data_IF_958168334700
#
_entry.id   IF_958168334700
#
_cell.length_a   1.000
_cell.length_b   1.000
_cell.length_c   1.000
_cell.angle_alpha   90.00
_cell.angle_beta   90.00
_cell.angle_gamma   90.00
#
_symmetry.space_group_name_H-M   'P 1'
#
loop_
_entity.id
_entity.type
_entity.pdbx_description
1 polymer ?
#
# COMPACT_ATOMS: atom_id res chain seq x y z
N UNK A 1 9.08 -2.88 -26.81
CA UNK A 1 7.16 -2.65 -26.33
C UNK A 1 7.39 -1.55 -26.21
N UNK A 2 6.27 -0.78 -26.82
CA UNK A 2 6.23 1.15 -26.79
C UNK A 2 5.44 1.26 -25.22
N UNK A 3 6.15 1.66 -24.05
CA UNK A 3 5.04 2.37 -23.41
C UNK A 3 5.54 3.92 -22.88
N UNK A 4 4.94 4.69 -22.85
CA UNK A 4 4.61 6.17 -22.26
C UNK A 4 4.31 6.27 -20.83
N UNK A 5 5.75 6.52 -20.23
CA UNK A 5 5.81 6.72 -18.83
C UNK A 5 4.72 8.20 -18.47
N UNK A 6 4.39 7.89 -17.77
CA UNK A 6 3.18 9.39 -17.47
C UNK A 6 4.05 10.23 -16.84
N UNK A 7 4.07 11.61 -16.81
CA UNK A 7 4.29 12.80 -16.27
C UNK A 7 4.43 13.35 -14.98
N UNK A 8 3.12 12.44 -14.31
CA UNK A 8 2.73 13.04 -12.97
C UNK A 8 3.40 11.77 -11.92
N UNK A 9 3.39 10.30 -12.16
CA UNK A 9 4.14 9.58 -11.44
C UNK A 9 5.18 8.63 -11.94
N UNK A 10 6.39 8.67 -11.61
CA UNK A 10 7.39 8.39 -12.29
C UNK A 10 7.63 6.68 -12.39
N UNK A 11 6.64 6.27 -11.54
CA UNK A 11 6.56 4.62 -11.22
C UNK A 11 5.86 4.00 -11.98
N UNK A 12 4.68 4.83 -12.85
CA UNK A 12 3.27 4.41 -13.55
C UNK A 12 3.91 4.33 -15.44
N UNK A 13 3.48 3.59 -15.95
CA UNK A 13 3.99 3.10 -17.28
C UNK A 13 2.27 2.66 -17.74
N UNK A 14 1.92 3.29 -18.63
CA UNK A 14 0.72 2.87 -19.81
C UNK A 14 1.25 2.32 -20.63
N UNK A 15 0.61 1.41 -21.52
CA UNK A 15 0.57 1.14 -23.13
C UNK A 15 -1.02 0.74 -23.07
N UNK A 16 -1.49 1.28 -24.46
CA UNK A 16 -2.76 1.58 -25.39
C UNK A 16 -3.50 2.50 -25.15
N UNK A 17 -4.62 2.77 -25.25
CA UNK A 17 -5.72 3.49 -25.11
C UNK A 17 -6.89 3.00 -24.50
N UNK A 18 -7.67 3.77 -23.81
CA UNK A 18 -8.89 3.62 -22.68
C UNK A 18 -9.90 3.06 -24.03
N UNK A 19 -9.89 3.68 -24.83
CA UNK A 19 -10.73 2.73 -25.34
C UNK A 19 -10.58 1.19 -26.32
N UNK A 20 -9.00 0.56 -25.86
CA UNK A 20 -8.82 -0.67 -26.34
C UNK A 20 -8.44 -1.41 -25.49
N UNK A 21 -7.31 -2.62 -25.58
CA UNK A 21 -6.36 -2.95 -24.84
C UNK A 21 -5.50 -2.23 -24.47
N UNK A 22 -5.83 -1.59 -22.95
CA UNK A 22 -4.91 -1.18 -22.02
C UNK A 22 -4.05 -1.64 -21.05
N UNK A 23 -3.10 -1.57 -21.03
CA UNK A 23 -2.16 -2.16 -19.88
C UNK A 23 -1.53 -1.03 -19.02
N UNK A 24 -1.70 -1.20 -17.53
CA UNK A 24 -1.25 -0.34 -16.78
C UNK A 24 -0.28 -1.09 -15.90
N UNK A 25 1.20 -0.58 -15.87
CA UNK A 25 1.92 -1.21 -14.93
C UNK A 25 2.41 -0.32 -13.91
N UNK A 26 2.73 -0.44 -12.52
CA UNK A 26 3.39 0.46 -11.39
C UNK A 26 4.17 -0.60 -11.20
N UNK A 27 5.42 0.53 -10.76
CA UNK A 27 6.95 -0.55 -10.91
C UNK A 27 7.14 0.28 -9.28
N UNK A 28 7.34 -0.27 -8.55
CA UNK A 28 8.47 -0.03 -7.50
C UNK A 28 9.13 -0.64 -6.91
N UNK A 29 10.84 -0.21 -7.28
CA UNK A 29 11.90 -1.00 -6.54
C UNK A 29 11.75 -2.58 -7.65
N UNK A 30 11.72 -3.18 -6.52
CA UNK A 30 11.22 -4.91 -7.07
C UNK A 30 10.19 -5.45 -7.35
N UNK A 31 8.88 -4.38 -7.20
CA UNK A 31 8.20 -4.75 -7.16
C UNK A 31 7.43 -4.43 -8.30
N UNK A 32 6.35 -5.21 -8.93
CA UNK A 32 5.76 -4.54 -10.48
C UNK A 32 4.13 -5.24 -10.34
N UNK A 33 3.22 -4.01 -10.40
CA UNK A 33 1.40 -4.33 -10.35
C UNK A 33 1.12 -4.25 -11.71
N UNK A 34 0.59 -5.18 -12.20
CA UNK A 34 -0.01 -4.81 -13.55
C UNK A 34 -1.44 -4.67 -13.68
N UNK A 35 -1.78 -4.30 -14.11
CA UNK A 35 -3.66 -3.85 -14.46
C UNK A 35 -3.61 -3.60 -16.14
N UNK A 36 -5.01 -4.45 -16.45
CA UNK A 36 -5.28 -3.98 -18.03
C UNK A 36 -6.65 -4.59 -17.90
N UNK A 37 -7.10 -4.26 -19.02
CA UNK A 37 -8.95 -4.48 -19.76
C UNK A 37 -8.73 -6.14 -20.29
N UNK A 38 -7.53 -6.52 -20.59
CA UNK A 38 -7.76 -7.96 -21.46
C UNK A 38 -6.45 -8.69 -20.60
N UNK A 39 -7.07 -10.05 -20.00
CA UNK A 39 -6.40 -11.17 -19.38
C UNK A 39 -5.50 -11.71 -20.27
N UNK A 40 -5.49 -11.97 -21.41
CA UNK A 40 -4.33 -12.25 -22.35
C UNK A 40 -3.74 -11.53 -22.67
N UNK A 41 -3.57 -9.90 -22.50
CA UNK A 41 -2.42 -9.03 -22.76
C UNK A 41 -1.31 -8.91 -21.66
N UNK A 42 -2.38 -8.99 -20.24
CA UNK A 42 -1.45 -8.84 -19.02
C UNK A 42 -1.12 -10.33 -19.17
N UNK A 43 -1.17 -11.74 -19.37
CA UNK A 43 -0.59 -12.65 -19.54
C UNK A 43 0.97 -12.96 -20.28
N UNK A 44 0.60 -12.53 -21.42
CA UNK A 44 1.92 -11.96 -22.11
C UNK A 44 2.75 -11.25 -21.97
N UNK A 45 2.38 -9.81 -21.07
CA UNK A 45 3.14 -9.43 -20.37
C UNK A 45 3.91 -10.17 -19.44
N UNK A 46 3.14 -10.95 -18.70
CA UNK A 46 4.30 -11.31 -17.51
C UNK A 46 4.91 -12.48 -17.77
N UNK A 47 5.02 -13.55 -18.63
CA UNK A 47 5.68 -14.16 -20.06
C UNK A 47 7.20 -13.42 -20.18
N UNK A 48 6.52 -12.54 -21.00
CA UNK A 48 7.49 -11.46 -21.07
C UNK A 48 8.72 -11.46 -20.22
N UNK A 49 7.84 -10.78 -18.86
CA UNK A 49 8.87 -10.31 -17.82
C UNK A 49 9.55 -11.56 -16.91
N UNK A 50 8.78 -12.36 -17.00
CA UNK A 50 9.71 -13.61 -16.28
C UNK A 50 10.98 -14.17 -17.19
N UNK A 51 10.73 -14.00 -18.33
CA UNK A 51 11.64 -14.21 -19.43
C UNK A 51 12.90 -13.28 -19.55
N UNK A 52 12.99 -12.25 -18.73
CA UNK A 52 14.08 -11.54 -19.61
C UNK A 52 14.31 -11.00 -17.62
N UNK A 53 13.71 -11.33 -16.67
CA UNK A 53 14.02 -10.96 -15.29
C UNK A 53 13.46 -12.09 -14.54
N UNK A 54 14.94 -12.41 -13.40
CA UNK A 54 13.97 -13.30 -12.48
C UNK A 54 13.13 -12.57 -11.47
N UNK A 55 11.85 -12.92 -12.18
CA UNK A 55 10.82 -12.11 -11.80
C UNK A 55 9.90 -13.63 -11.27
N UNK A 56 8.78 -13.45 -10.34
CA UNK A 56 7.73 -14.22 -9.83
C UNK A 56 6.59 -13.92 -10.06
N UNK A 57 5.67 -13.97 -10.46
CA UNK A 57 4.07 -14.10 -10.85
C UNK A 57 3.53 -14.92 -9.60
N UNK A 58 2.98 -13.70 -8.32
CA UNK A 58 2.45 -13.90 -6.98
C UNK A 58 0.85 -13.76 -7.67
N UNK A 59 0.65 -14.03 -8.57
CA UNK A 59 -1.05 -13.67 -8.86
C UNK A 59 -1.82 -12.90 -9.01
N UNK A 60 -3.06 -13.26 -8.11
CA UNK A 60 -3.83 -11.89 -7.93
C UNK A 60 -3.19 -11.28 -6.96
N UNK A 61 -3.39 -9.88 -7.41
CA UNK A 61 -3.05 -8.52 -6.32
C UNK A 61 -4.02 -8.76 -4.60
N UNK A 62 -3.02 -9.58 -3.75
CA UNK A 62 -3.71 -9.98 -2.23
C UNK A 62 -2.33 -8.91 -1.46
N UNK A 63 -1.59 -8.38 -1.91
CA UNK A 63 -0.52 -7.71 -1.03
C UNK A 63 0.48 -7.01 -1.82
N UNK A 64 0.58 -5.34 -1.88
CA UNK A 64 1.54 -4.72 -2.49
C UNK A 64 2.06 -3.44 -1.54
N UNK A 65 3.28 -3.25 -1.87
CA UNK A 65 3.80 -2.31 -0.56
C UNK A 65 3.59 -2.25 0.79
N UNK A 66 3.30 -3.26 1.39
CA UNK A 66 2.84 -3.13 2.81
C UNK A 66 1.18 -2.88 3.08
N UNK A 67 0.19 -2.80 1.90
CA UNK A 67 -0.66 -2.70 1.91
C UNK A 67 -1.44 -4.15 1.11
N UNK A 68 -2.77 -4.53 1.58
CA UNK A 68 -3.14 -5.52 1.69
C UNK A 68 -4.47 -5.13 0.97
N UNK A 69 -4.63 -6.83 -0.14
CA UNK A 69 -5.79 -6.21 -1.13
C UNK A 69 -7.16 -7.42 -0.71
N UNK A 70 -8.35 -6.83 -0.71
CA UNK A 70 -9.46 -8.20 -0.69
C UNK A 70 -10.14 -7.57 -1.94
N UNK A 71 -10.85 -8.78 -2.74
CA UNK A 71 -11.74 -8.57 -3.55
C UNK A 71 -12.78 -8.80 -3.26
N UNK A 72 -14.23 -7.90 -2.85
CA UNK A 72 -15.32 -8.50 -2.16
C UNK A 72 -16.65 -8.24 -3.45
N UNK A 73 -17.50 -8.94 -3.26
CA UNK A 73 -18.71 -8.57 -4.27
C UNK A 73 -18.82 -7.12 -4.58
N UNK A 74 -18.51 -6.06 -4.08
CA UNK A 74 -18.41 -4.97 -4.73
C UNK A 74 -17.52 -4.18 -5.50
N UNK A 75 -16.40 -4.48 -5.06
CA UNK A 75 -15.18 -4.63 -5.75
C UNK A 75 -13.83 -4.56 -4.96
N UNK A 76 -12.74 -4.07 -4.77
CA UNK A 76 -11.64 -4.22 -4.30
C UNK A 76 -11.23 -3.07 -2.70
N UNK A 77 -11.50 -3.65 -1.53
CA UNK A 77 -10.89 -3.17 -0.71
C UNK A 77 -9.12 -2.84 -0.77
N UNK A 78 -9.06 -2.39 -0.04
CA UNK A 78 -7.15 -1.65 -0.05
C UNK A 78 -7.09 -1.62 2.06
N UNK A 79 -6.37 -2.71 2.39
CA UNK A 79 -6.38 -2.27 3.68
C UNK A 79 -5.23 -2.36 4.30
N UNK A 80 -4.59 -1.90 5.78
CA UNK A 80 -3.58 -2.29 6.39
C UNK A 80 -3.52 -3.18 7.94
N UNK A 81 -4.51 -4.27 7.71
CA UNK A 81 -4.64 -5.00 8.87
C UNK A 81 -3.90 -5.51 9.85
N UNK A 82 -3.24 -6.51 9.14
CA UNK A 82 -1.70 -7.26 9.69
C UNK A 82 -0.47 -6.28 9.88
N UNK A 83 -0.26 -5.08 9.14
CA UNK A 83 0.44 -4.08 10.00
C UNK A 83 -0.57 -2.88 11.72
N UNK A 84 -1.24 -2.84 11.19
CA UNK A 84 -2.16 -1.99 12.11
C UNK A 84 -2.31 -3.64 13.80
N UNK A 85 -2.24 -4.53 13.35
CA UNK A 85 -2.06 -5.31 14.01
C UNK A 85 -0.90 -5.84 15.21
N UNK A 86 0.55 -5.82 14.24
CA UNK A 86 1.61 -5.95 14.39
C UNK A 86 1.79 -4.76 15.64
N UNK A 87 1.71 -3.58 15.13
CA UNK A 87 1.91 -1.99 15.63
C UNK A 87 1.22 -2.19 17.20
N UNK A 88 -0.25 -2.34 17.12
CA UNK A 88 -0.64 -3.26 18.76
C UNK A 88 -0.07 -3.90 18.91
N UNK A 89 0.51 -5.27 18.60
CA UNK A 89 1.32 -5.87 19.55
C UNK A 89 2.87 -5.14 19.93
N UNK A 90 3.32 -4.51 19.33
CA UNK A 90 4.49 -4.14 19.68
C UNK A 90 4.33 -3.23 20.89
N UNK A 91 3.68 -2.25 20.38
CA UNK A 91 2.92 -1.43 21.92
C UNK A 91 2.20 -1.78 22.91
N UNK A 92 1.78 -3.05 23.09
CA UNK A 92 1.52 -3.99 24.08
C UNK A 92 -0.32 -3.33 24.26
N UNK A 93 -0.62 -2.74 23.28
CA UNK A 93 -1.99 -2.36 22.75
C UNK A 93 -3.07 -3.30 22.60
N UNK A 94 -3.08 -4.46 22.26
CA UNK A 94 -3.72 -5.85 21.78
C UNK A 94 -4.76 -5.61 22.64
N UNK A 95 -5.16 -5.43 24.48
CA UNK A 95 -5.95 -5.46 24.95
C UNK A 95 -6.51 -4.28 25.07
N UNK A 96 -5.55 -3.18 24.69
CA UNK A 96 -6.48 -1.35 24.89
C UNK A 96 -8.05 -1.13 24.21
N UNK A 97 -9.19 -1.02 25.10
CA UNK A 97 -10.16 -0.11 24.69
C UNK A 97 -10.52 0.21 23.21
N UNK A 98 -11.26 -0.38 22.71
CA UNK A 98 -11.27 0.75 21.20
C UNK A 98 -11.87 2.00 21.24
N UNK A 99 -11.40 2.74 20.72
CA UNK A 99 -11.53 4.04 20.72
C UNK A 99 -12.93 4.59 19.70
N UNK A 100 -13.93 5.00 19.99
CA UNK A 100 -15.22 5.55 19.97
C UNK A 100 -15.56 5.99 18.50
N UNK A 101 -14.30 6.93 18.06
CA UNK A 101 -14.37 7.24 16.77
C UNK A 101 -12.44 8.36 16.39
N UNK A 102 -12.35 8.64 15.57
CA UNK A 102 -10.84 9.29 15.48
C UNK A 102 -10.82 10.36 16.80
N UNK A 103 -9.08 10.14 16.85
CA UNK A 103 -9.09 11.43 17.47
C UNK A 103 -9.14 13.18 16.67
N UNK A 104 -9.96 13.86 17.64
CA UNK A 104 -10.09 15.27 17.20
C UNK A 104 -8.85 15.61 16.57
N UNK A 105 -9.52 16.25 15.03
CA UNK A 105 -8.07 16.69 14.33
C UNK A 105 -7.68 18.34 15.27
N UNK A 106 -6.75 18.90 14.99
CA UNK A 106 -5.90 19.85 15.43
C UNK A 106 -6.49 19.98 16.52
N UNK A 107 -6.15 19.06 17.85
CA UNK A 107 -6.56 19.28 19.45
C UNK A 107 -5.26 19.51 20.07
N UNK A 108 -5.18 21.29 19.99
CA UNK A 108 -4.18 21.71 20.97
C UNK A 108 -4.03 21.34 21.95
N UNK A 109 -3.48 20.65 22.18
CA UNK A 109 -2.53 20.19 23.87
C UNK A 109 -2.04 21.27 24.56
N UNK A 110 -2.48 21.68 26.06
CA UNK A 110 -0.87 22.23 26.54
C UNK A 110 -0.54 21.59 27.46
N UNK A 111 0.65 22.28 27.63
CA UNK A 111 1.66 21.55 28.53
C UNK A 111 0.71 21.76 29.84
N UNK A 112 1.12 20.13 30.62
CA UNK A 112 0.62 19.89 32.12
C UNK A 112 1.99 20.59 32.53
N UNK A 113 3.02 21.51 33.57
CA UNK A 113 3.89 21.52 33.89
C UNK A 113 3.98 20.55 35.50
N UNK A 114 2.80 20.03 35.70
CA UNK A 114 2.59 19.38 36.96
C UNK A 114 3.17 17.46 36.14
N UNK A 115 3.49 16.99 35.36
CA UNK A 115 3.71 15.80 34.69
C UNK A 115 4.91 15.79 34.35
N UNK A 116 6.16 14.72 34.25
CA UNK A 116 7.55 14.72 33.65
C UNK A 116 6.38 14.26 32.43
N UNK A 117 7.51 14.84 31.46
CA UNK A 117 7.81 15.06 30.23
C UNK A 117 7.81 13.83 29.46
N UNK A 118 6.72 13.37 28.37
CA UNK A 118 6.66 12.31 27.75
C UNK A 118 7.90 11.72 27.11
N UNK A 119 8.50 10.61 26.99
CA UNK A 119 9.94 10.01 26.15
C UNK A 119 9.48 9.90 25.04
N UNK A 120 10.38 11.18 24.26
CA UNK A 120 10.26 11.52 22.59
C UNK A 120 10.66 10.63 21.69
N UNK A 121 11.34 9.18 22.45
CA UNK A 121 11.92 8.79 21.44
C UNK A 121 10.74 7.52 21.51
N UNK A 122 9.78 6.93 22.52
CA UNK A 122 8.78 6.00 22.71
C UNK A 122 7.82 6.68 21.70
N UNK A 123 7.28 7.80 21.79
CA UNK A 123 6.43 9.22 21.36
C UNK A 123 6.64 9.06 19.61
N UNK A 124 8.01 9.27 19.17
CA UNK A 124 8.21 9.09 17.61
C UNK A 124 8.51 7.47 17.13
N UNK A 125 8.27 6.60 18.21
CA UNK A 125 8.28 5.26 17.73
C UNK A 125 6.65 4.60 17.73
N UNK A 126 6.04 5.37 18.34
CA UNK A 126 4.31 4.80 18.37
C UNK A 126 3.72 5.64 17.14
N UNK A 127 3.85 7.08 16.52
CA UNK A 127 3.71 7.68 16.13
C UNK A 127 3.92 7.55 14.23
N UNK A 128 5.41 7.38 14.35
CA UNK A 128 5.90 6.68 12.75
C UNK A 128 6.14 5.15 12.97
N UNK A 129 5.85 4.39 13.76
CA UNK A 129 5.82 3.09 13.61
C UNK A 129 7.75 3.05 13.24
N UNK A 130 8.19 3.85 13.64
CA UNK A 130 9.71 4.01 13.52
C UNK A 130 10.80 2.92 14.16
#
# INVERSE_FOLDING_TARGET
MKFTRRAVEHGVYVKGDIKKDLLIICLYVDDLLVAGSNPTYINEFKKIMEAEFEMTDLGKLTYFLGMEFTYTIVGLMLHQRKYAGELLKRFNMTLCNAAKGPMEANLKLMKDDSKEDADETTSKQIIGSL
#
